data_IF_809844660244
#
_entry.id   IF_809844660244
#
_cell.length_a   1.000
_cell.length_b   1.000
_cell.length_c   1.000
_cell.angle_alpha   90.00
_cell.angle_beta   90.00
_cell.angle_gamma   90.00
#
_symmetry.space_group_name_H-M   'P 1'
#
loop_
_entity.id
_entity.type
_entity.pdbx_description
1 polymer ?
#
# COMPACT_ATOMS: atom_id res chain seq x y z
N UNK A 1 -13.18 14.78 -13.15
CA UNK A 1 -13.67 13.99 -11.85
C UNK A 1 -12.58 13.09 -11.07
N UNK A 2 -12.65 13.51 -9.63
CA UNK A 2 -11.57 13.03 -9.02
C UNK A 2 -11.99 11.15 -8.58
N UNK A 3 -10.95 10.63 -9.33
CA UNK A 3 -11.19 9.12 -8.96
C UNK A 3 -10.66 8.96 -7.52
N UNK A 4 -10.91 7.82 -7.18
CA UNK A 4 -10.37 7.20 -5.72
C UNK A 4 -8.57 7.30 -5.82
N UNK A 5 -8.21 6.59 -7.81
CA UNK A 5 -7.30 6.09 -7.29
C UNK A 5 -5.95 7.14 -7.48
N UNK A 6 -6.62 8.62 -7.67
CA UNK A 6 -5.74 9.90 -7.21
C UNK A 6 -5.33 9.90 -5.68
N UNK A 7 -5.95 9.92 -4.98
CA UNK A 7 -5.81 10.10 -3.32
C UNK A 7 -5.98 9.16 -2.36
N UNK A 8 -5.99 7.48 -3.16
CA UNK A 8 -6.46 6.54 -2.23
C UNK A 8 -5.91 6.63 -1.04
N UNK A 9 -4.29 6.51 -1.42
CA UNK A 9 -2.88 6.15 -0.50
C UNK A 9 -3.23 7.27 0.89
N UNK A 10 -2.94 8.86 0.22
CA UNK A 10 -3.11 9.63 1.14
C UNK A 10 -4.54 9.40 1.58
N UNK A 11 -5.71 8.96 1.22
CA UNK A 11 -6.94 9.02 1.92
C UNK A 11 -6.97 7.71 2.98
N UNK A 12 -6.75 6.64 2.48
CA UNK A 12 -6.46 5.53 3.51
C UNK A 12 -5.41 6.27 4.73
N UNK A 13 -4.13 6.54 4.76
CA UNK A 13 -3.12 6.83 5.32
C UNK A 13 -4.36 7.91 6.72
N UNK A 14 -4.74 8.43 6.09
CA UNK A 14 -5.71 9.75 6.82
C UNK A 14 -6.65 9.40 7.76
N UNK A 15 -7.15 8.39 7.18
CA UNK A 15 -7.96 7.46 7.98
C UNK A 15 -7.67 7.12 9.01
N UNK A 16 -6.74 6.03 8.84
CA UNK A 16 -5.62 5.21 9.79
C UNK A 16 -5.16 6.42 10.85
N UNK A 17 -4.65 7.46 10.70
CA UNK A 17 -3.77 8.25 11.69
C UNK A 17 -5.01 8.92 12.15
N UNK A 18 -5.88 8.81 11.39
CA UNK A 18 -7.42 9.95 12.65
C UNK A 18 -8.40 9.18 12.99
N UNK A 19 -8.48 7.72 12.68
CA UNK A 19 -9.06 6.70 13.66
C UNK A 19 -8.80 5.73 14.40
N UNK A 20 -8.76 5.73 15.35
CA UNK A 20 -8.28 4.78 16.13
C UNK A 20 -9.36 3.25 15.93
N UNK A 21 -10.08 3.38 15.62
CA UNK A 21 -11.29 2.05 14.88
C UNK A 21 -10.99 1.50 13.91
N UNK A 22 -10.69 2.45 12.91
CA UNK A 22 -10.04 1.66 11.56
C UNK A 22 -8.72 0.79 11.39
N UNK A 23 -7.90 1.69 12.74
CA UNK A 23 -6.87 1.51 12.60
C UNK A 23 -6.60 0.33 13.53
N UNK A 24 -7.14 0.11 14.49
CA UNK A 24 -7.26 -1.01 15.06
C UNK A 24 -7.66 -2.03 14.34
N UNK A 25 -8.75 -2.33 13.70
CA UNK A 25 -9.54 -3.20 12.54
C UNK A 25 -8.41 -3.51 11.62
N UNK A 26 -7.51 -2.69 10.97
CA UNK A 26 -6.37 -3.06 9.92
C UNK A 26 -5.32 -4.14 10.57
N UNK A 27 -4.90 -3.36 11.86
CA UNK A 27 -3.85 -4.15 12.43
C UNK A 27 -4.26 -5.21 12.79
N UNK A 28 -5.67 -5.52 13.49
CA UNK A 28 -5.90 -6.98 13.80
C UNK A 28 -5.96 -8.13 13.05
N UNK A 29 -6.50 -7.30 11.66
CA UNK A 29 -6.63 -8.09 10.45
C UNK A 29 -4.74 -8.82 9.86
N UNK A 30 -4.13 -7.62 9.96
CA UNK A 30 -3.22 -8.11 10.16
C UNK A 30 -1.97 -8.77 11.25
N UNK A 31 -2.64 -9.13 11.82
CA UNK A 31 -1.78 -9.16 13.87
C UNK A 31 -0.76 -8.56 14.03
N UNK A 32 -0.98 -7.38 13.71
CA UNK A 32 -0.02 -6.36 14.50
C UNK A 32 -0.42 -5.58 15.71
N UNK A 33 0.84 -4.85 16.37
CA UNK A 33 0.57 -3.88 17.22
C UNK A 33 -0.24 -2.77 16.69
N UNK A 34 -1.62 -1.76 17.12
CA UNK A 34 -1.93 -0.32 16.76
C UNK A 34 -0.98 0.85 17.19
N UNK A 35 0.45 0.61 17.60
CA UNK A 35 1.44 1.15 17.74
C UNK A 35 1.82 1.55 16.65
N UNK A 36 1.36 2.07 15.88
CA UNK A 36 1.29 2.19 13.87
C UNK A 36 1.39 3.69 13.17
N UNK A 37 1.99 4.42 12.96
CA UNK A 37 1.91 5.56 11.66
C UNK A 37 1.85 4.84 10.59
N UNK A 38 0.60 5.47 9.74
CA UNK A 38 0.94 5.28 7.99
C UNK A 38 0.95 6.66 7.76
N UNK A 39 2.16 5.77 6.48
CA UNK A 39 2.65 6.85 5.63
C UNK A 39 2.41 6.55 4.39
N UNK A 40 2.24 7.16 3.62
CA UNK A 40 2.10 7.11 2.07
C UNK A 40 2.95 6.72 1.05
N UNK A 41 3.15 6.20 0.19
CA UNK A 41 4.30 6.26 -1.06
C UNK A 41 5.74 6.11 -0.85
N UNK A 42 6.20 5.29 0.04
CA UNK A 42 7.54 4.89 1.08
C UNK A 42 8.10 4.06 -0.32
N UNK A 43 9.59 4.96 -0.89
CA UNK A 43 10.43 4.20 -1.74
C UNK A 43 10.78 2.97 -1.17
N UNK A 44 10.92 1.98 -1.78
CA UNK A 44 12.10 0.39 -1.37
C UNK A 44 13.46 1.36 -1.43
N UNK A 45 13.80 0.80 0.24
CA UNK A 45 15.37 1.01 0.16
C UNK A 45 16.45 -0.02 -1.08
N UNK A 46 17.40 0.01 -1.63
CA UNK A 46 18.26 -0.73 -2.36
C UNK A 46 18.27 -2.29 -1.92
N UNK A 47 18.31 -3.13 -2.94
CA UNK A 47 18.62 -4.58 -2.33
C UNK A 47 19.53 -4.80 -3.01
N UNK A 48 20.73 -5.40 -2.26
CA UNK A 48 22.21 -5.72 -2.33
C UNK A 48 22.82 -5.12 -4.05
N UNK A 49 22.78 -3.52 -4.24
CA UNK A 49 22.94 -2.22 -4.70
C UNK A 49 22.30 -2.63 -5.87
N UNK A 50 21.06 -2.83 -6.09
CA UNK A 50 20.40 -3.04 -7.23
C UNK A 50 19.00 -2.11 -6.43
N UNK A 51 18.48 -1.11 -7.59
CA UNK A 51 17.81 -0.55 -7.31
C UNK A 51 16.34 -0.55 -7.86
N UNK A 52 14.79 -0.83 -7.14
CA UNK A 52 13.70 -0.64 -7.68
C UNK A 52 13.60 0.49 -8.82
N UNK A 53 12.65 0.02 -9.96
CA UNK A 53 12.49 0.80 -10.66
C UNK A 53 11.51 1.70 -10.16
N UNK A 54 11.17 3.25 -10.85
CA UNK A 54 11.07 4.33 -9.92
C UNK A 54 9.24 4.18 -9.36
N UNK A 55 8.48 2.69 -9.91
CA UNK A 55 7.12 2.79 -9.73
C UNK A 55 7.20 2.19 -8.53
N UNK A 56 8.16 1.31 -7.65
CA UNK A 56 8.25 0.81 -6.34
C UNK A 56 8.28 1.36 -5.32
N UNK A 57 6.90 2.15 -5.20
CA UNK A 57 6.67 2.68 -4.04
C UNK A 57 5.29 1.72 -3.43
N UNK A 58 5.90 2.21 -2.29
CA UNK A 58 4.55 1.02 -1.13
C UNK A 58 3.58 1.94 -1.08
N UNK A 59 2.26 1.95 -1.26
CA UNK A 59 1.01 2.76 -1.75
C UNK A 59 0.75 2.91 0.16
N UNK A 60 0.51 2.14 1.10
CA UNK A 60 0.74 2.46 2.28
C UNK A 60 1.73 1.98 3.24
N UNK A 61 2.50 2.68 4.03
CA UNK A 61 3.22 1.77 5.25
C UNK A 61 2.84 2.12 6.17
N UNK A 62 2.46 0.95 7.10
CA UNK A 62 2.40 1.14 8.65
C UNK A 62 3.38 1.03 9.43
N UNK A 63 3.84 1.96 9.67
CA UNK A 63 5.39 1.79 10.93
C UNK A 63 5.07 1.74 12.35
N UNK A 64 5.93 0.66 12.26
CA UNK A 64 6.07 0.62 14.14
C UNK A 64 7.15 1.07 14.52
N UNK A 65 7.43 2.33 15.00
CA UNK A 65 8.22 2.65 15.27
C UNK A 65 9.20 1.79 16.97
N UNK A 66 8.62 1.27 17.44
CA UNK A 66 9.41 0.31 18.50
C UNK A 66 9.84 -0.80 17.91
N UNK A 67 9.22 -1.80 17.49
CA UNK A 67 9.99 -2.80 15.83
C UNK A 67 11.02 -2.46 15.73
N UNK A 68 10.57 -1.20 14.75
CA UNK A 68 11.58 -0.62 13.54
C UNK A 68 11.05 -1.47 12.17
N UNK A 69 9.65 -2.20 12.38
CA UNK A 69 9.00 -2.83 11.21
C UNK A 69 7.56 -2.16 10.34
N UNK A 70 8.15 -2.09 9.10
CA UNK A 70 7.23 -1.58 8.27
C UNK A 70 6.24 -2.83 7.76
N UNK A 71 4.98 -2.89 8.00
CA UNK A 71 3.86 -3.58 7.09
C UNK A 71 3.60 -2.95 6.12
N UNK A 72 3.39 -3.34 5.17
CA UNK A 72 3.25 -2.77 3.50
C UNK A 72 1.64 -3.07 3.29
N UNK A 73 1.47 -2.02 2.83
CA UNK A 73 -0.56 -2.28 1.82
C UNK A 73 -0.23 -1.54 0.74
N UNK A 74 -0.73 -2.30 0.00
CA UNK A 74 -1.08 -2.32 -1.73
C UNK A 74 -2.64 -1.78 -2.02
N UNK A 75 -2.70 -0.91 -2.22
CA UNK A 75 -4.27 -0.22 -2.84
C UNK A 75 -4.72 -0.18 -4.14
N UNK A 76 -5.30 -1.48 -4.76
CA UNK A 76 -5.99 -1.71 -5.88
C UNK A 76 -7.64 -1.31 -5.58
N UNK A 77 -7.79 0.22 -5.86
CA UNK A 77 -9.05 0.96 -5.64
C UNK A 77 -10.21 0.99 -7.42
N UNK A 78 -9.29 0.51 -8.33
CA UNK A 78 -10.35 0.35 -9.10
C UNK A 78 -10.64 -0.90 -9.26
N UNK A 79 -12.17 -0.80 -10.19
CA UNK A 79 -13.01 -1.97 -10.05
C UNK A 79 -13.09 -2.59 -11.34
N UNK A 80 -12.43 -2.75 -12.30
CA UNK A 80 -11.82 -2.99 -13.46
C UNK A 80 -10.21 -3.84 -13.70
N UNK A 81 -10.12 -4.48 -14.25
CA UNK A 81 -9.19 -5.25 -14.96
C UNK A 81 -8.04 -6.08 -13.80
N UNK A 82 -9.30 -6.08 -12.94
CA UNK A 82 -8.43 -7.18 -11.01
C UNK A 82 -9.22 -8.28 -11.31
N UNK A 83 -9.84 -8.86 -12.71
CA UNK A 83 -10.08 -10.39 -12.22
C UNK A 83 -9.02 -11.29 -12.03
N UNK A 84 -9.24 -12.78 -11.70
CA UNK A 84 -8.05 -13.34 -10.64
C UNK A 84 -6.97 -13.77 -11.96
N UNK A 85 -7.31 -13.36 -13.30
CA UNK A 85 -6.34 -13.94 -14.55
C UNK A 85 -5.32 -12.91 -14.58
N UNK A 86 -6.59 -11.43 -14.70
CA UNK A 86 -5.70 -10.36 -15.21
C UNK A 86 -4.49 -9.82 -13.30
N UNK A 87 -5.27 -10.11 -12.76
CA UNK A 87 -4.22 -9.86 -11.54
C UNK A 87 -2.95 -10.48 -11.49
N UNK A 88 -3.52 -11.78 -11.66
CA UNK A 88 -1.93 -13.04 -11.46
C UNK A 88 -1.01 -12.55 -12.85
N UNK A 89 -1.70 -12.10 -14.20
CA UNK A 89 -0.80 -11.27 -15.36
C UNK A 89 -0.55 -10.41 -15.08
N UNK A 90 -1.02 -9.25 -13.95
CA UNK A 90 -0.26 -8.16 -14.14
C UNK A 90 0.59 -8.11 -13.08
N UNK A 91 0.61 -8.55 -11.38
CA UNK A 91 0.79 -8.32 -10.50
C UNK A 91 1.49 -9.52 -9.33
N UNK A 92 1.07 -10.41 -10.46
CA UNK A 92 2.46 -11.91 -9.91
C UNK A 92 2.67 -12.47 -10.74
N UNK A 93 3.63 -11.63 -11.57
CA UNK A 93 4.43 -12.14 -12.25
C UNK A 93 5.84 -11.87 -11.58
N UNK A 94 7.02 -13.03 -11.61
CA UNK A 94 8.15 -12.95 -11.09
C UNK A 94 9.05 -11.27 -11.56
N UNK A 95 9.37 -10.79 -10.29
CA UNK A 95 10.41 -9.50 -10.59
C UNK A 95 11.59 -9.53 -11.92
N UNK A 96 12.31 -8.93 -12.54
CA UNK A 96 13.42 -9.26 -12.83
C UNK A 96 14.84 -8.13 -13.07
N UNK A 97 15.26 -8.94 -12.90
CA UNK A 97 16.82 -7.81 -13.33
C UNK A 97 16.17 -7.14 -14.73
N UNK A 98 16.88 -5.62 -14.54
CA UNK A 98 16.89 -4.61 -15.84
C UNK A 98 17.78 -3.51 -16.07
N UNK A 99 17.93 -3.05 -16.95
CA UNK A 99 18.65 -2.11 -16.94
C UNK A 99 20.39 -2.37 -16.74
N UNK A 100 21.14 -3.78 -17.30
CA UNK A 100 22.37 -3.81 -17.63
C UNK A 100 22.33 -4.81 -15.19
N UNK A 101 21.10 -5.13 -15.26
CA UNK A 101 21.44 -5.75 -14.06
C UNK A 101 21.93 -4.92 -13.15
N UNK A 102 21.38 -3.65 -12.90
CA UNK A 102 21.26 -2.51 -11.79
C UNK A 102 20.16 -2.12 -11.27
N UNK A 103 19.10 -2.63 -11.91
CA UNK A 103 17.45 -2.76 -11.19
C UNK A 103 16.81 -3.83 -11.17
N UNK A 104 15.80 -3.58 -10.57
CA UNK A 104 14.83 -5.11 -9.82
C UNK A 104 13.17 -3.68 -10.94
N UNK A 105 12.79 -4.86 -12.02
CA UNK A 105 11.57 -4.57 -12.49
C UNK A 105 10.56 -5.23 -12.04
N UNK A 106 9.27 -4.76 -11.93
CA UNK A 106 8.16 -6.00 -11.78
C UNK A 106 7.11 -4.72 -10.98
N UNK A 107 6.21 -5.52 -10.73
CA UNK A 107 5.15 -4.76 -9.54
C UNK A 107 5.22 -5.01 -8.24
N UNK A 108 5.07 -3.45 -7.45
CA UNK A 108 5.39 -3.61 -6.00
C UNK A 108 4.82 -5.18 -5.25
N UNK A 109 3.23 -5.46 -5.82
CA UNK A 109 2.81 -6.70 -5.07
C UNK A 109 3.80 -7.91 -5.61
N UNK A 110 4.46 -7.92 -6.35
CA UNK A 110 5.62 -8.85 -6.85
C UNK A 110 6.24 -9.34 -6.17
N UNK A 111 7.26 -7.79 -5.64
CA UNK A 111 8.04 -7.87 -4.38
C UNK A 111 7.67 -7.83 -3.48
N UNK A 112 6.67 -7.68 -2.71
CA UNK A 112 5.73 -7.88 -1.58
C UNK A 112 5.32 -9.77 -1.38
N UNK A 113 5.23 -10.52 -2.67
CA UNK A 113 5.20 -11.99 -2.69
C UNK A 113 6.17 -12.65 -2.63
N UNK A 114 7.59 -11.54 -2.59
CA UNK A 114 8.91 -11.98 -2.57
C UNK A 114 9.02 -12.81 -3.93
N UNK A 115 8.60 -12.49 -4.91
CA UNK A 115 9.43 -12.96 -6.55
C UNK A 115 9.86 -12.43 -6.91
N UNK A 116 11.14 -12.57 -5.64
CA UNK A 116 12.14 -11.41 -6.09
C UNK A 116 13.56 -12.17 -7.19
N UNK A 117 14.61 -11.41 -8.02
CA UNK A 117 15.74 -12.28 -8.33
C UNK A 117 16.50 -13.08 -7.61
N UNK A 118 17.06 -13.52 -8.14
CA UNK A 118 17.71 -14.53 -7.09
C UNK A 118 18.88 -13.56 -5.93
N UNK A 119 19.61 -12.71 -6.79
CA UNK A 119 20.37 -11.37 -6.20
C UNK A 119 19.18 -10.55 -4.73
N UNK A 120 18.55 -10.93 -4.75
CA UNK A 120 17.65 -10.06 -3.95
C UNK A 120 16.40 -10.91 -2.76
N UNK A 121 16.34 -11.94 -3.29
CA UNK A 121 15.10 -13.24 -2.83
C UNK A 121 15.51 -13.50 -1.00
N UNK A 122 16.72 -13.31 -0.94
CA UNK A 122 16.94 -14.33 0.58
C UNK A 122 17.94 -12.61 1.35
N UNK A 123 17.45 -11.70 0.74
CA UNK A 123 17.61 -10.18 1.60
C UNK A 123 16.61 -9.42 2.05
N UNK A 124 16.99 -9.02 3.18
CA UNK A 124 16.02 -7.91 3.92
C UNK A 124 15.62 -6.89 2.54
N UNK A 125 14.65 -6.37 2.45
CA UNK A 125 13.67 -5.25 2.15
C UNK A 125 14.03 -4.19 3.27
N UNK A 126 13.51 -2.81 2.92
CA UNK A 126 13.46 -1.84 4.07
C UNK A 126 12.90 -0.74 3.31
N UNK A 127 12.38 0.29 4.00
CA UNK A 127 12.31 1.64 3.71
C UNK A 127 12.73 2.37 4.96
N UNK A 128 13.05 3.75 4.30
CA UNK A 128 13.73 4.92 5.03
C UNK A 128 12.49 6.10 5.22
N UNK A 129 11.88 6.06 6.78
CA UNK A 129 11.54 7.12 6.93
C UNK A 129 11.68 8.40 7.72
N UNK A 130 12.14 9.51 7.28
CA UNK A 130 12.35 10.43 8.28
C UNK A 130 14.10 10.02 8.91
N UNK A 131 14.80 9.56 7.91
CA UNK A 131 16.22 9.23 8.66
C UNK A 131 16.15 7.75 9.24
N UNK A 132 15.16 7.24 9.65
CA UNK A 132 14.68 5.40 10.01
C UNK A 132 14.38 5.07 9.47
N UNK A 133 15.54 3.68 9.33
CA UNK A 133 15.24 2.83 8.79
C UNK A 133 14.20 1.52 9.32
N UNK A 134 13.38 0.88 8.39
CA UNK A 134 12.32 0.19 8.75
C UNK A 134 12.34 -1.16 7.59
N UNK A 135 12.37 -2.52 8.54
CA UNK A 135 12.22 -3.76 7.85
C UNK A 135 11.32 -4.28 7.32
N UNK A 136 10.97 -4.39 6.11
CA UNK A 136 9.96 -4.41 5.05
C UNK A 136 9.41 -6.09 5.33
N UNK A 137 8.18 -6.18 6.33
CA UNK A 137 7.49 -7.58 6.80
C UNK A 137 7.48 -8.36 5.68
N UNK A 138 7.07 -9.48 5.85
CA UNK A 138 6.88 -10.54 4.92
C UNK A 138 5.27 -10.35 4.66
N UNK A 139 4.62 -9.99 5.80
CA UNK A 139 3.13 -10.05 6.12
C UNK A 139 2.81 -8.49 5.29
N UNK A 140 1.56 -8.35 5.01
CA UNK A 140 1.63 -7.45 4.09
C UNK A 140 -0.06 -7.09 3.78
N UNK A 141 -1.13 -6.03 3.56
CA UNK A 141 -2.31 -5.89 3.62
C UNK A 141 -2.78 -5.71 1.67
N UNK A 142 -3.82 -5.99 1.40
CA UNK A 142 -4.11 -5.80 -0.24
C UNK A 142 -5.16 -5.00 0.22
N UNK A 143 -5.67 -3.99 0.04
CA UNK A 143 -7.13 -2.86 0.01
C UNK A 143 -7.58 -3.18 -1.54
N UNK A 144 -8.60 -3.51 -1.01
CA UNK A 144 -9.35 -3.88 -2.75
C UNK A 144 -10.91 -3.26 -2.67
N UNK A 145 -11.57 -2.44 -3.43
CA UNK A 145 -13.43 -2.20 -3.45
C UNK A 145 -14.13 -3.43 -3.35
N UNK A 146 -14.94 -3.61 -2.55
CA UNK A 146 -16.03 -4.18 -1.78
C UNK A 146 -16.36 -5.45 -3.41
N UNK A 147 -17.16 -4.51 -4.61
CA UNK A 147 -17.50 -5.58 -5.79
C UNK A 147 -15.87 -6.08 -6.40
N UNK A 148 -14.68 -6.14 -6.20
CA UNK A 148 -13.68 -6.59 -6.50
C UNK A 148 -13.79 -8.21 -5.84
N UNK A 149 -13.62 -7.83 -4.53
CA UNK A 149 -13.55 -8.74 -3.48
C UNK A 149 -15.20 -9.97 -3.67
N UNK A 150 -16.59 -9.08 -3.60
CA UNK A 150 -17.51 -10.06 -4.28
C UNK A 150 -17.53 -10.95 -5.61
N UNK A 151 -16.64 -10.13 -6.86
CA UNK A 151 -16.27 -11.15 -7.65
C UNK A 151 -15.48 -12.34 -7.67
N UNK A 152 -14.34 -11.87 -6.48
CA UNK A 152 -13.32 -13.12 -6.77
C UNK A 152 -14.01 -14.23 -5.63
N UNK A 153 -14.72 -13.88 -4.57
CA UNK A 153 -15.81 -14.64 -4.28
C UNK A 153 -16.78 -15.66 -4.93
N UNK A 154 -17.17 -14.78 -6.57
CA UNK A 154 -17.67 -15.62 -7.38
C UNK A 154 -16.78 -16.82 -8.37
N UNK A 155 -15.74 -16.10 -8.51
CA UNK A 155 -14.97 -15.99 -10.02
C UNK A 155 -13.78 -16.86 -9.43
N UNK A 156 -13.74 -16.63 -7.98
CA UNK A 156 -11.84 -17.28 -7.55
C UNK A 156 -11.07 -16.19 -7.34
N UNK A 157 -10.69 -16.63 -6.14
CA UNK A 157 -9.01 -15.27 -5.68
C UNK A 157 -8.05 -15.52 -6.54
N UNK A 158 -7.76 -14.53 -6.69
CA UNK A 158 -5.79 -14.64 -7.21
C UNK A 158 -4.83 -15.22 -6.24
N UNK A 159 -3.98 -15.78 -6.93
CA UNK A 159 -2.72 -17.01 -6.47
C UNK A 159 -1.91 -16.11 -5.07
N UNK A 160 -2.12 -15.12 -4.33
CA UNK A 160 -1.58 -14.50 -3.32
C UNK A 160 -1.38 -15.48 -2.18
N UNK A 161 -0.21 -15.59 -1.81
CA UNK A 161 0.77 -15.63 -0.81
C UNK A 161 -0.18 -16.11 0.71
N UNK A 162 -0.14 -16.85 1.44
CA UNK A 162 -0.75 -16.84 2.96
C UNK A 162 -0.21 -15.51 4.26
N UNK A 163 0.89 -14.55 3.15
CA UNK A 163 1.45 -13.49 4.05
C UNK A 163 0.46 -12.25 3.23
N UNK A 164 -0.44 -12.24 2.40
CA UNK A 164 -1.25 -11.46 1.93
C UNK A 164 -2.09 -11.72 2.33
N UNK A 165 -2.80 -10.52 3.48
CA UNK A 165 -4.50 -9.94 3.88
C UNK A 165 -5.12 -9.22 3.14
N UNK A 166 -6.01 -9.81 2.41
CA UNK A 166 -7.38 -8.95 1.85
C UNK A 166 -8.13 -8.02 2.50
N UNK A 167 -8.10 -6.72 2.20
CA UNK A 167 -8.61 -5.88 3.22
C UNK A 167 -10.13 -5.08 2.67
N UNK A 168 -10.54 -4.67 2.33
CA UNK A 168 -11.74 -4.21 2.06
C UNK A 168 -12.29 -2.35 2.22
N UNK A 169 -12.07 -1.71 1.25
CA UNK A 169 -12.47 -0.45 1.59
C UNK A 169 -13.24 -0.11 1.76
N UNK A 170 -14.33 -0.09 1.63
CA UNK A 170 -15.91 -0.14 2.07
C UNK A 170 -15.98 -0.41 3.99
N UNK A 171 -15.07 -1.18 3.85
CA UNK A 171 -15.72 -1.82 5.61
C UNK A 171 -14.79 -0.72 6.78
N UNK A 172 -13.73 -0.55 6.03
CA UNK A 172 -12.76 1.08 7.03
C UNK A 172 -13.73 2.29 6.55
N UNK A 173 -14.32 2.35 5.25
CA UNK A 173 -15.46 3.28 5.30
C UNK A 173 -16.74 3.35 6.91
N UNK A 174 -17.48 1.92 6.61
CA UNK A 174 -18.30 1.73 7.64
C UNK A 174 -17.66 1.96 9.08
N UNK A 175 -16.40 1.48 9.21
CA UNK A 175 -16.27 1.52 10.67
C UNK A 175 -15.41 3.14 10.93
N UNK A 176 -15.25 3.64 10.24
CA UNK A 176 -15.62 5.27 10.19
C UNK A 176 -16.65 5.85 11.15
N UNK A 177 -17.67 5.38 10.08
CA UNK A 177 -18.83 5.93 10.81
C UNK A 177 -20.11 6.51 10.24
N UNK A 178 -19.50 7.43 9.07
CA UNK A 178 -20.04 8.23 9.06
C UNK A 178 -19.42 8.96 7.65
N UNK A 179 -20.33 9.00 6.23
CA UNK A 179 -20.46 9.75 4.85
C UNK A 179 -19.42 11.12 4.96
N UNK A 180 -20.43 11.49 6.33
CA UNK A 180 -19.45 13.27 6.64
C UNK A 180 -18.81 13.26 6.90
N UNK A 181 -17.98 12.33 7.69
CA UNK A 181 -16.28 12.13 7.98
C UNK A 181 -15.43 11.60 7.27
N UNK A 182 -15.84 10.62 6.40
CA UNK A 182 -15.37 10.71 5.08
C UNK A 182 -15.19 11.17 4.47
N UNK A 183 -16.44 12.20 3.35
CA UNK A 183 -16.49 13.72 3.06
C UNK A 183 -15.32 14.67 3.15
N UNK A 184 -14.99 14.77 5.04
CA UNK A 184 -14.42 15.78 5.17
C UNK A 184 -13.15 15.22 5.00
N UNK A 185 -12.25 13.94 5.06
CA UNK A 185 -11.26 13.58 4.98
C UNK A 185 -10.82 13.49 3.22
N UNK A 186 -11.75 13.08 2.40
CA UNK A 186 -11.59 13.84 1.05
C UNK A 186 -11.43 14.93 0.97
N UNK A 187 -12.46 15.82 1.38
CA UNK A 187 -12.49 17.51 1.41
C UNK A 187 -10.95 18.41 1.56
N UNK A 188 -10.71 17.29 3.13
CA UNK A 188 -8.98 18.24 3.33
C UNK A 188 -7.95 17.44 2.30
N UNK A 189 -7.99 16.60 1.71
CA UNK A 189 -6.87 16.72 0.49
C UNK A 189 -7.30 17.41 -0.47
N UNK A 190 -8.21 17.51 -1.50
CA UNK A 190 -8.37 18.30 -2.09
C UNK A 190 -8.03 19.84 -1.77
N UNK A 191 -8.37 20.14 -0.51
CA UNK A 191 -8.31 21.07 -0.18
C UNK A 191 -6.55 21.96 -0.05
N UNK A 192 -6.21 22.75 -1.69
CA UNK A 192 -5.08 23.27 -1.97
C UNK A 192 -5.36 24.53 -1.60
N UNK A 193 -3.98 24.68 -0.55
CA UNK A 193 -3.85 26.02 0.26
C UNK A 193 -3.51 27.13 -1.46
N UNK A 194 -3.87 27.18 -2.07
CA UNK A 194 -3.96 28.39 -3.32
C UNK A 194 -3.18 29.62 -2.90
N UNK A 195 -3.70 30.29 -1.43
CA UNK A 195 -2.57 31.19 -1.37
C UNK A 195 -1.90 31.13 -0.90
N UNK A 196 -0.68 29.54 -0.38
CA UNK A 196 0.57 29.48 -0.19
C UNK A 196 0.84 28.86 -1.61
N UNK A 197 0.14 28.26 -2.53
CA UNK A 197 0.52 27.82 -4.09
C UNK A 197 0.85 29.35 -5.15
N UNK A 198 -0.12 30.35 -4.42
CA UNK A 198 -0.21 31.48 -5.72
C UNK A 198 -0.01 32.17 -5.34
N UNK A 199 -0.11 33.04 -3.86
CA UNK A 199 0.36 34.10 -3.00
C UNK A 199 1.96 33.97 -2.78
N UNK A 200 2.55 32.53 -2.33
CA UNK A 200 3.41 32.46 -2.23
C UNK A 200 4.30 33.25 -1.14
N UNK A 201 4.44 32.96 0.21
CA UNK A 201 4.55 33.43 1.04
C UNK A 201 6.15 32.65 1.17
N UNK A 202 7.10 33.49 1.10
CA UNK A 202 8.76 33.53 1.19
C UNK A 202 8.61 33.85 2.59
#
# INVERSE_FOLDING_TARGET
MLELSHIGEDLICRIINHSEACKAHICRSLGISNAVIAVPELSLDTCSGFRFDGTHRVDVCLLDRGSLTCFPIEAKLGTSRLSRTEFGNRFLQPCKTSHKDTRISGSMISVLERNLPVQCIDNELAVTYEGQRYDLSVKWGLVVREKVSENWKKNGYPNTSKSCEVLIFEELIDILGSAELFNEHVSSLLALDYHKEWIGLR
#
